data_IF_982280962851
#
_entry.id   IF_982280962851
#
_cell.length_a   1.000
_cell.length_b   1.000
_cell.length_c   1.000
_cell.angle_alpha   90.00
_cell.angle_beta   90.00
_cell.angle_gamma   90.00
#
_symmetry.space_group_name_H-M   'P 1'
#
loop_
_entity.id
_entity.type
_entity.pdbx_description
1 polymer ?
#
# COMPACT_ATOMS: atom_id res chain seq x y z
N UNK A 1 2.62 -1.66 15.59
CA UNK A 1 1.64 -1.53 14.72
C UNK A 1 1.40 -0.38 13.83
N UNK A 2 0.50 -1.47 12.70
CA UNK A 2 0.95 -0.85 11.72
C UNK A 2 0.05 0.79 11.41
N UNK A 3 0.61 2.00 11.07
CA UNK A 3 0.23 3.37 11.48
C UNK A 3 -0.32 3.64 9.72
N UNK A 4 -1.63 4.51 10.12
CA UNK A 4 -1.87 5.01 8.95
C UNK A 4 -1.59 6.61 9.30
N UNK A 5 -0.88 6.87 9.85
CA UNK A 5 -0.26 8.87 9.67
C UNK A 5 -0.49 9.29 8.44
N UNK A 6 0.53 8.60 7.33
CA UNK A 6 0.72 9.33 6.45
C UNK A 6 -0.89 8.40 5.20
N UNK A 7 -1.72 8.01 5.91
CA UNK A 7 -2.78 8.12 4.46
C UNK A 7 -3.26 9.11 4.73
N UNK A 8 -3.24 9.14 3.01
CA UNK A 8 -4.07 10.36 2.53
C UNK A 8 -4.89 9.95 1.33
N UNK A 9 -6.39 10.39 1.60
CA UNK A 9 -7.34 9.62 1.27
C UNK A 9 -7.43 10.32 -0.53
N UNK A 10 -7.32 9.99 -1.96
CA UNK A 10 -7.51 10.52 -2.85
C UNK A 10 -9.07 10.43 -3.46
N UNK A 11 -9.61 11.18 -4.28
CA UNK A 11 -10.78 11.06 -4.75
C UNK A 11 -10.81 10.32 -6.08
N UNK A 12 -12.09 9.65 -6.26
CA UNK A 12 -12.25 8.76 -7.43
C UNK A 12 -11.91 7.60 -6.84
N UNK A 13 -11.57 7.13 -5.92
CA UNK A 13 -10.82 5.57 -5.73
C UNK A 13 -11.76 4.71 -4.23
N UNK A 14 -12.50 4.43 -4.22
CA UNK A 14 -13.13 3.50 -2.97
C UNK A 14 -11.81 3.49 -1.51
N UNK A 15 -12.43 4.25 -0.59
CA UNK A 15 -11.60 4.51 0.45
C UNK A 15 -10.99 3.04 0.85
N UNK A 16 -11.82 1.70 0.57
CA UNK A 16 -11.72 1.03 1.20
C UNK A 16 -10.15 -0.09 0.71
N UNK A 17 -10.03 0.34 -0.65
CA UNK A 17 -8.87 0.12 -2.09
C UNK A 17 -7.75 0.62 -0.94
N UNK A 18 -7.84 2.00 -1.03
CA UNK A 18 -6.75 2.77 -0.59
C UNK A 18 -5.93 2.40 0.91
N UNK A 19 -6.71 2.01 1.62
CA UNK A 19 -6.57 0.96 2.66
C UNK A 19 -5.85 0.02 2.81
N UNK A 20 -6.13 -1.14 1.81
CA UNK A 20 -5.96 -2.13 1.28
C UNK A 20 -4.25 -1.85 0.63
N UNK A 21 -4.17 -0.94 -0.26
CA UNK A 21 -3.22 -0.56 -1.11
C UNK A 21 -1.86 0.14 -0.16
N UNK A 22 -2.14 0.64 1.32
CA UNK A 22 -1.47 1.31 2.05
C UNK A 22 -0.60 -0.06 2.77
N UNK A 23 -1.73 -1.10 3.28
CA UNK A 23 -0.87 -2.50 3.80
C UNK A 23 -0.04 -2.84 3.09
N UNK A 24 -0.29 -2.76 1.94
CA UNK A 24 0.23 -3.24 0.65
C UNK A 24 1.58 -3.15 0.46
N UNK A 25 1.38 -1.48 0.70
CA UNK A 25 2.96 -0.65 -0.04
C UNK A 25 3.68 -0.90 1.13
N UNK A 26 3.25 -0.96 2.63
CA UNK A 26 4.40 -1.23 3.72
C UNK A 26 4.91 -2.56 3.45
N UNK A 27 3.89 -3.89 3.47
CA UNK A 27 4.47 -4.83 2.85
C UNK A 27 5.52 -5.26 1.86
N UNK A 28 5.48 -3.89 0.89
CA UNK A 28 6.48 -4.50 -0.15
C UNK A 28 7.67 -3.72 0.59
N UNK A 29 7.64 -2.07 0.79
CA UNK A 29 8.50 -1.66 1.41
C UNK A 29 9.49 -2.30 2.76
N UNK A 30 9.06 -3.30 3.64
CA UNK A 30 9.39 -4.33 4.25
C UNK A 30 9.19 -3.39 5.84
N UNK A 31 8.54 -2.38 5.86
CA UNK A 31 7.68 -0.93 6.65
C UNK A 31 6.59 -2.10 7.78
N UNK A 32 5.86 -3.08 6.78
CA UNK A 32 5.32 -3.65 7.53
C UNK A 32 5.47 -5.11 7.72
N UNK A 33 5.38 -5.99 8.67
CA UNK A 33 5.99 -7.16 8.54
C UNK A 33 5.10 -8.65 9.37
N UNK A 34 5.41 -9.58 9.48
CA UNK A 34 4.83 -10.35 10.41
C UNK A 34 4.28 -10.65 11.75
N UNK A 35 3.53 -10.58 11.93
CA UNK A 35 3.40 -10.15 13.04
C UNK A 35 2.78 -8.65 13.59
N UNK A 36 2.47 -8.12 13.01
CA UNK A 36 2.22 -6.44 13.08
C UNK A 36 1.10 -6.54 13.45
N UNK A 37 0.74 -5.60 14.31
CA UNK A 37 -0.60 -5.47 14.76
C UNK A 37 -1.36 -4.75 13.65
N UNK A 38 -2.88 -4.62 13.52
CA UNK A 38 -3.35 -4.02 12.89
C UNK A 38 -4.65 -2.90 14.01
N UNK A 39 -4.67 -2.09 13.84
CA UNK A 39 -5.63 -1.13 15.25
C UNK A 39 -7.08 -1.98 14.88
N UNK A 40 -7.98 -2.14 16.05
CA UNK A 40 -8.91 -2.53 15.98
C UNK A 40 -9.83 -1.78 15.15
N UNK A 41 -10.97 -2.19 13.95
CA UNK A 41 -11.50 -1.87 13.47
C UNK A 41 -12.25 -0.45 13.91
N UNK A 42 -13.09 -0.36 15.00
CA UNK A 42 -13.10 0.82 15.66
C UNK A 42 -12.97 2.20 15.81
N UNK A 43 -11.34 1.45 16.25
CA UNK A 43 -10.51 2.64 16.69
C UNK A 43 -9.94 3.30 15.52
N UNK A 44 -9.79 2.20 14.11
CA UNK A 44 -9.44 3.11 13.22
C UNK A 44 -10.48 3.71 12.06
N UNK A 45 -11.47 3.22 11.99
CA UNK A 45 -12.80 3.88 11.70
C UNK A 45 -12.47 5.30 12.14
N UNK A 46 -12.52 5.90 13.68
CA UNK A 46 -12.12 6.94 14.51
C UNK A 46 -10.93 7.96 13.50
N UNK A 47 -9.88 7.00 13.88
CA UNK A 47 -9.03 7.67 13.67
C UNK A 47 -8.83 8.26 11.92
N UNK A 48 -9.32 7.37 11.02
CA UNK A 48 -9.35 8.06 9.58
C UNK A 48 -10.50 9.26 9.31
N UNK A 49 -11.51 8.77 10.21
CA UNK A 49 -13.14 9.69 9.89
C UNK A 49 -14.10 8.92 9.14
N UNK A 50 -13.63 7.70 8.79
CA UNK A 50 -14.31 6.77 8.05
C UNK A 50 -15.21 6.06 8.31
N UNK A 51 -16.28 5.21 7.73
CA UNK A 51 -17.44 5.15 7.95
C UNK A 51 -16.83 3.25 8.08
N UNK A 52 -17.20 2.54 9.56
CA UNK A 52 -16.62 1.40 10.05
C UNK A 52 -16.76 0.02 9.44
N UNK A 53 -17.65 0.23 8.17
CA UNK A 53 -17.91 -0.78 7.18
C UNK A 53 -16.67 -0.84 6.65
N UNK A 54 -16.62 0.59 6.17
CA UNK A 54 -15.30 0.81 5.16
C UNK A 54 -14.18 -0.08 6.05
N UNK A 55 -13.47 -0.06 6.86
CA UNK A 55 -12.71 -0.69 7.71
C UNK A 55 -12.78 -2.44 7.52
N UNK A 56 -13.82 -2.24 7.85
CA UNK A 56 -14.57 -4.04 7.99
C UNK A 56 -13.99 -4.37 6.15
N UNK A 57 -14.42 -3.65 5.51
CA UNK A 57 -14.78 -4.09 4.16
C UNK A 57 -12.93 -4.17 3.53
N UNK A 58 -12.02 -3.39 3.92
CA UNK A 58 -10.98 -3.40 3.58
C UNK A 58 -9.93 -4.74 4.80
N UNK A 59 -10.42 -4.83 5.63
CA UNK A 59 -9.92 -6.39 6.61
C UNK A 59 -10.28 -7.26 6.19
N UNK A 60 -11.46 -7.80 5.59
CA UNK A 60 -12.46 -8.58 5.48
C UNK A 60 -11.51 -8.86 4.23
N UNK A 61 -11.41 -7.84 3.46
CA UNK A 61 -10.64 -8.42 1.87
C UNK A 61 -9.24 -9.26 2.14
N UNK A 62 -8.34 -8.14 3.15
CA UNK A 62 -7.01 -8.74 3.64
C UNK A 62 -6.88 -9.84 4.22
N UNK A 63 -8.12 -10.35 4.65
CA UNK A 63 -8.18 -11.69 5.50
C UNK A 63 -8.19 -12.91 4.19
N UNK A 64 -9.43 -12.09 3.12
CA UNK A 64 -9.58 -13.44 2.64
C UNK A 64 -8.14 -13.65 1.45
N UNK A 65 -7.40 -12.93 1.48
CA UNK A 65 -6.23 -12.67 0.35
C UNK A 65 -5.19 -13.49 1.09
N UNK A 66 -5.37 -13.83 3.00
CA UNK A 66 -4.62 -14.27 3.68
C UNK A 66 -3.73 -13.87 3.98
N UNK A 67 -3.53 -12.20 3.92
CA UNK A 67 -2.68 -11.74 4.46
C UNK A 67 -2.50 -10.74 6.16
N UNK A 68 -3.85 -11.38 6.78
CA UNK A 68 -3.98 -10.64 8.07
C UNK A 68 -4.96 -11.99 8.23
N UNK A 69 -5.05 -12.10 9.99
CA UNK A 69 -5.83 -13.12 10.49
C UNK A 69 -6.07 -12.49 11.77
N UNK A 70 -7.51 -12.85 12.01
CA UNK A 70 -8.16 -12.59 13.38
C UNK A 70 -7.96 -13.63 14.12
N UNK A 71 -7.44 -13.25 15.45
CA UNK A 71 -7.93 -14.20 16.78
C UNK A 71 -8.48 -13.40 17.58
N UNK A 72 -9.54 -14.21 18.26
CA UNK A 72 -10.64 -14.16 19.32
C UNK A 72 -9.48 -13.32 20.83
N UNK A 73 -10.05 -12.53 20.96
CA UNK A 73 -9.03 -11.16 21.70
C UNK A 73 -7.43 -11.10 21.70
N UNK A 74 -7.50 -11.11 20.67
CA UNK A 74 -5.85 -10.73 20.39
C UNK A 74 -5.99 -10.01 19.14
N UNK A 75 -6.91 -9.67 18.67
CA UNK A 75 -7.16 -8.65 17.09
C UNK A 75 -6.37 -9.09 15.83
N UNK A 76 -6.09 -8.09 14.89
CA UNK A 76 -5.84 -8.77 13.64
C UNK A 76 -4.10 -8.42 13.94
N UNK A 77 -3.84 -9.39 12.97
CA UNK A 77 -1.77 -9.61 12.98
C UNK A 77 -1.65 -9.53 11.32
N UNK A 78 -0.82 -9.24 10.69
CA UNK A 78 -0.22 -9.37 9.59
C UNK A 78 0.41 -11.18 9.97
N UNK A 79 -0.22 -12.00 8.77
CA UNK A 79 0.48 -13.47 8.40
C UNK A 79 0.68 -13.36 6.95
N UNK A 80 1.50 -12.65 6.34
CA UNK A 80 2.09 -12.16 4.80
C UNK A 80 3.33 -13.49 4.73
N UNK A 81 2.82 -14.46 3.81
CA UNK A 81 4.57 -14.82 3.63
C UNK A 81 5.44 -14.34 2.54
N UNK A 82 6.62 -14.94 2.61
CA UNK A 82 7.83 -13.94 1.73
C UNK A 82 7.26 -14.55 0.32
N UNK A 83 6.35 -15.68 0.14
CA UNK A 83 5.97 -15.17 -1.95
C UNK A 83 5.13 -14.39 -1.89
N UNK A 84 3.82 -14.33 -0.70
CA UNK A 84 2.43 -13.09 -1.21
C UNK A 84 3.59 -11.83 -1.15
N UNK A 85 4.44 -11.81 -0.20
CA UNK A 85 5.15 -10.66 -0.31
C UNK A 85 5.77 -10.13 -1.63
N UNK A 86 6.88 -10.66 -2.01
CA UNK A 86 7.02 -11.22 -3.03
C UNK A 86 6.00 -10.57 -4.69
N UNK A 87 5.04 -10.83 -4.37
CA UNK A 87 4.22 -11.22 -5.69
C UNK A 87 3.51 -9.58 -5.43
N UNK A 88 3.68 -9.54 -4.38
CA UNK A 88 2.77 -7.99 -3.98
C UNK A 88 3.77 -6.82 -4.65
N UNK A 89 5.07 -7.26 -4.25
CA UNK A 89 6.17 -6.40 -4.27
C UNK A 89 6.06 -6.18 -6.00
N UNK A 90 6.36 -7.32 -6.75
CA UNK A 90 6.04 -7.07 -7.87
C UNK A 90 4.96 -6.75 -8.70
N UNK A 91 3.48 -6.86 -7.98
CA UNK A 91 2.58 -5.76 -8.98
C UNK A 91 2.26 -4.69 -8.77
N UNK A 92 2.68 -3.82 -7.37
CA UNK A 92 2.76 -3.05 -7.01
C UNK A 92 3.54 -1.66 -7.89
N UNK A 93 5.07 -2.78 -8.04
CA UNK A 93 5.58 -1.63 -9.00
C UNK A 93 5.73 -1.81 -10.46
N UNK A 94 5.25 -3.17 -10.83
CA UNK A 94 4.94 -3.06 -12.16
C UNK A 94 3.57 -1.92 -12.47
N UNK A 95 2.43 -1.78 -11.63
CA UNK A 95 1.27 -1.14 -11.58
C UNK A 95 2.19 0.75 -12.12
N UNK A 96 2.40 0.51 -10.86
CA UNK A 96 3.07 1.97 -11.21
C UNK A 96 4.49 2.66 -11.92
N UNK A 97 5.04 1.69 -12.51
CA UNK A 97 5.62 1.80 -13.88
C UNK A 97 4.83 1.93 -14.55
N UNK A 98 4.06 0.99 -14.82
CA UNK A 98 2.88 1.32 -15.97
C UNK A 98 2.48 2.71 -16.49
N UNK A 99 1.81 3.42 -15.12
CA UNK A 99 1.34 4.26 -15.30
C UNK A 99 2.15 5.42 -15.78
N UNK A 100 3.31 5.71 -14.85
CA UNK A 100 4.17 6.43 -15.09
C UNK A 100 4.44 6.62 -16.45
N UNK A 101 4.88 5.23 -17.23
CA UNK A 101 5.24 5.12 -18.69
C UNK A 101 4.02 6.52 -19.64
N UNK A 102 2.74 5.43 -19.46
CA UNK A 102 1.71 6.24 -19.71
C UNK A 102 1.63 7.13 -19.87
N UNK A 103 1.91 7.74 -18.37
CA UNK A 103 1.67 9.74 -18.21
C UNK A 103 3.08 10.06 -19.16
N UNK A 104 4.45 9.67 -19.29
CA UNK A 104 5.57 10.22 -19.85
C UNK A 104 5.46 10.00 -21.37
N UNK A 105 4.41 8.83 -21.83
CA UNK A 105 4.09 8.69 -23.24
C UNK A 105 3.16 9.93 -23.44
N UNK A 106 2.23 10.06 -22.77
CA UNK A 106 1.68 11.01 -22.86
C UNK A 106 1.81 12.26 -23.44
N UNK A 107 3.06 12.36 -22.60
CA UNK A 107 3.43 13.98 -22.65
C UNK A 107 4.54 14.20 -24.13
N UNK A 108 4.72 12.83 -24.45
CA UNK A 108 5.82 13.35 -25.45
C UNK A 108 6.96 12.92 -25.43
N UNK A 109 7.38 12.45 -23.92
CA UNK A 109 8.51 12.27 -23.66
C UNK A 109 9.42 11.22 -24.19
N UNK A 110 10.24 10.91 -24.21
CA UNK A 110 11.23 9.92 -25.17
C UNK A 110 12.01 9.11 -24.12
N UNK A 111 12.10 7.62 -24.35
CA UNK A 111 12.69 6.83 -23.34
C UNK A 111 13.92 7.34 -23.19
N UNK A 112 15.09 7.72 -23.75
CA UNK A 112 16.42 7.81 -23.17
C UNK A 112 16.17 9.33 -22.63
N UNK A 113 15.01 10.06 -22.46
CA UNK A 113 14.81 11.52 -21.49
C UNK A 113 14.38 10.98 -20.58
N UNK A 114 13.22 10.15 -20.46
CA UNK A 114 12.78 9.22 -19.07
C UNK A 114 13.73 8.39 -18.34
N UNK A 115 14.94 8.06 -18.77
CA UNK A 115 15.50 6.80 -18.19
C UNK A 115 16.57 8.21 -17.58
N UNK A 116 17.06 9.25 -18.43
CA UNK A 116 18.25 10.07 -17.97
C UNK A 116 17.48 10.92 -16.52
N UNK A 117 16.18 11.43 -17.05
CA UNK A 117 15.43 12.40 -15.62
C UNK A 117 15.09 11.34 -14.44
N UNK A 118 15.06 9.95 -14.83
CA UNK A 118 14.72 9.08 -13.38
C UNK A 118 15.93 9.06 -12.21
N UNK A 119 16.90 8.73 -13.47
CA UNK A 119 18.48 8.40 -13.10
C UNK A 119 18.57 9.90 -12.23
N UNK A 120 18.89 10.92 -12.67
CA UNK A 120 18.89 12.19 -11.70
C UNK A 120 18.08 12.52 -10.39
N UNK A 121 16.90 11.86 -10.56
CA UNK A 121 16.32 12.08 -9.66
C UNK A 121 16.40 11.25 -8.99
N UNK A 122 16.21 9.71 -9.14
CA UNK A 122 16.99 8.96 -8.04
C UNK A 122 18.27 9.36 -6.74
N UNK A 123 19.61 10.13 -8.03
CA UNK A 123 20.67 10.30 -7.08
C UNK A 123 20.62 11.54 -6.58
N UNK A 124 19.53 12.57 -6.57
CA UNK A 124 19.52 13.13 -5.79
C UNK A 124 19.18 12.85 -4.75
N UNK A 125 18.22 12.18 -4.79
CA UNK A 125 17.79 11.75 -3.94
C UNK A 125 18.43 11.15 -2.21
N UNK A 126 19.54 10.51 -3.37
CA UNK A 126 20.04 9.72 -1.81
C UNK A 126 21.24 10.78 -1.64
N UNK A 127 21.54 12.11 -2.14
CA UNK A 127 22.69 13.03 -1.73
C UNK A 127 21.84 13.91 -0.79
N UNK A 128 20.07 13.50 -0.64
CA UNK A 128 19.81 14.17 0.59
C UNK A 128 19.89 13.73 1.86
#
# INVERSE_FOLDING_TARGET
MISFENFHSVEGVPIYLQMIRHVKQGLAAGTVQNGDELSSRRILSAMLAVNPNTVQKAYRQLEEEGLIQSRPGAGSHITASREQIDQIRSELFRTEVQETVAAMKGMGLKKEEAVELLRRLYDKEEEE
#
